data_IF_807346791893
#
_entry.id   IF_807346791893
#
_cell.length_a   1.000
_cell.length_b   1.000
_cell.length_c   1.000
_cell.angle_alpha   90.00
_cell.angle_beta   90.00
_cell.angle_gamma   90.00
#
_symmetry.space_group_name_H-M   'P 1'
#
loop_
_entity.id
_entity.type
_entity.pdbx_description
1 polymer ?
#
# COMPACT_ATOMS: atom_id res chain seq x y z
N UNK A 1 -2.74 -20.05 25.78
CA UNK A 1 -3.33 -18.53 25.95
C UNK A 1 -1.83 -17.81 25.71
N UNK A 2 -0.56 -18.04 25.88
CA UNK A 2 0.43 -17.48 25.81
C UNK A 2 1.38 -17.20 24.22
N UNK A 3 1.12 -18.13 23.56
CA UNK A 3 1.32 -17.77 21.89
C UNK A 3 0.54 -16.22 21.40
N UNK A 4 -0.22 -15.80 22.10
CA UNK A 4 -0.88 -14.47 21.23
C UNK A 4 -0.41 -13.49 21.87
N UNK A 5 0.40 -13.27 22.51
CA UNK A 5 1.11 -12.26 23.45
C UNK A 5 2.82 -12.03 22.77
N UNK A 6 3.02 -12.95 21.73
CA UNK A 6 4.72 -12.73 20.88
C UNK A 6 4.49 -11.49 20.63
N UNK A 7 5.05 -9.92 21.25
CA UNK A 7 5.44 -8.70 20.48
C UNK A 7 6.76 -9.22 19.60
N UNK A 8 6.29 -9.95 18.80
CA UNK A 8 7.71 -10.28 17.89
C UNK A 8 6.86 -10.81 16.00
N UNK A 9 5.19 -11.09 16.44
CA UNK A 9 4.45 -10.68 15.39
C UNK A 9 4.22 -9.22 15.17
N UNK A 10 5.42 -8.36 15.01
CA UNK A 10 5.00 -6.87 14.86
C UNK A 10 4.97 -7.03 13.33
N UNK A 11 3.74 -7.25 12.60
CA UNK A 11 2.91 -7.10 11.26
C UNK A 11 3.26 -5.52 11.38
N UNK A 12 4.69 -5.69 10.72
CA UNK A 12 4.94 -4.05 10.59
C UNK A 12 4.47 -3.58 9.32
N UNK A 13 4.08 -2.18 9.44
CA UNK A 13 3.41 -1.27 8.41
C UNK A 13 4.27 -1.86 6.84
N UNK A 14 5.60 -2.63 7.00
CA UNK A 14 5.70 -2.94 5.64
C UNK A 14 5.78 -4.47 5.54
N UNK A 15 4.51 -5.05 5.89
CA UNK A 15 3.80 -6.65 5.91
C UNK A 15 2.63 -5.80 4.68
N UNK A 16 2.25 -4.37 5.21
CA UNK A 16 1.06 -3.86 4.62
C UNK A 16 0.93 -3.96 3.33
N UNK A 17 1.49 -4.84 1.88
CA UNK A 17 0.95 -4.71 0.50
C UNK A 17 1.89 -3.10 0.18
N UNK A 18 2.81 -3.18 0.51
CA UNK A 18 3.69 -1.95 -0.11
C UNK A 18 4.37 -1.99 -1.42
N UNK A 19 4.56 -0.50 -1.67
CA UNK A 19 5.38 -0.41 -3.47
C UNK A 19 6.91 -1.43 -3.55
N UNK A 20 7.47 -1.86 -2.23
CA UNK A 20 8.30 -2.76 -1.92
C UNK A 20 8.26 -4.21 -2.09
N UNK A 21 6.92 -4.61 -1.61
CA UNK A 21 6.38 -5.95 -1.26
C UNK A 21 6.37 -5.84 -2.72
N UNK A 22 5.25 -5.74 -3.44
CA UNK A 22 4.97 -5.14 -5.34
C UNK A 22 6.05 -5.71 -5.72
N UNK A 23 6.77 -5.22 -5.68
CA UNK A 23 8.05 -5.62 -6.30
C UNK A 23 8.77 -7.06 -6.14
N UNK A 24 8.94 -7.04 -5.14
CA UNK A 24 9.79 -8.51 -4.68
C UNK A 24 8.55 -9.53 -5.12
N UNK A 25 7.19 -9.50 -5.20
CA UNK A 25 6.45 -10.48 -5.58
C UNK A 25 6.39 -10.52 -6.90
N UNK A 26 6.43 -8.73 -7.69
CA UNK A 26 6.89 -9.36 -8.92
C UNK A 26 8.08 -10.38 -9.46
N UNK A 27 9.63 -10.15 -8.93
CA UNK A 27 10.45 -10.92 -9.01
C UNK A 27 10.56 -12.20 -9.06
N UNK A 28 10.04 -12.45 -7.82
CA UNK A 28 9.46 -14.32 -7.67
C UNK A 28 8.64 -14.91 -8.30
N UNK A 29 7.75 -13.84 -8.91
CA UNK A 29 7.12 -14.55 -10.65
C UNK A 29 7.80 -14.26 -11.47
N UNK A 30 8.84 -13.45 -11.59
CA UNK A 30 9.48 -13.73 -13.09
C UNK A 30 10.33 -14.99 -13.27
N UNK A 31 10.97 -15.05 -12.39
CA UNK A 31 12.10 -16.55 -11.76
C UNK A 31 11.39 -17.83 -12.01
N UNK A 32 9.48 -17.91 -12.26
CA UNK A 32 9.07 -19.28 -12.51
C UNK A 32 9.30 -19.69 -13.84
N UNK A 33 9.20 -20.75 -14.21
CA UNK A 33 9.16 -21.50 -15.65
C UNK A 33 8.11 -20.75 -16.33
N UNK A 34 7.26 -20.35 -15.87
CA UNK A 34 5.70 -19.85 -17.04
C UNK A 34 6.01 -18.13 -16.22
N UNK A 35 6.96 -17.68 -15.94
CA UNK A 35 6.55 -16.56 -15.17
C UNK A 35 6.04 -15.18 -15.99
N UNK A 36 6.43 -15.12 -16.81
CA UNK A 36 5.56 -14.01 -18.02
C UNK A 36 3.85 -14.45 -17.83
N UNK A 37 3.29 -15.42 -17.60
CA UNK A 37 1.91 -16.01 -17.30
C UNK A 37 1.59 -15.60 -16.39
N UNK A 38 2.03 -15.41 -15.31
CA UNK A 38 1.99 -15.50 -13.73
C UNK A 38 1.90 -14.02 -13.74
N UNK A 39 3.37 -12.98 -14.25
CA UNK A 39 2.86 -11.70 -14.21
C UNK A 39 1.95 -11.43 -14.35
N UNK A 40 1.12 -11.66 -15.92
CA UNK A 40 0.34 -11.03 -16.69
C UNK A 40 -0.87 -10.64 -15.80
N UNK A 41 -1.35 -12.41 -15.16
CA UNK A 41 -2.00 -12.29 -14.34
C UNK A 41 -2.43 -11.89 -13.27
N UNK A 42 -1.17 -11.51 -12.23
CA UNK A 42 -1.13 -10.90 -11.24
C UNK A 42 -0.95 -9.66 -11.71
N UNK A 43 -0.62 -8.61 -12.43
CA UNK A 43 -0.81 -7.45 -13.18
C UNK A 43 -2.34 -7.30 -13.64
N UNK A 44 -3.22 -8.26 -13.87
CA UNK A 44 -4.94 -8.20 -14.22
C UNK A 44 -5.23 -8.05 -13.17
N UNK A 45 -5.02 -9.02 -11.94
CA UNK A 45 -5.97 -8.58 -10.54
C UNK A 45 -5.43 -7.63 -9.74
N UNK A 46 -4.05 -7.09 -10.12
CA UNK A 46 -3.56 -6.06 -9.28
C UNK A 46 -4.45 -4.66 -9.80
N UNK A 47 -4.59 -4.79 -11.25
CA UNK A 47 -5.31 -3.81 -11.83
C UNK A 47 -6.89 -3.84 -11.59
N UNK A 48 -7.51 -4.73 -11.82
CA UNK A 48 -8.97 -5.09 -11.44
C UNK A 48 -9.37 -4.58 -9.81
N UNK A 49 -8.17 -4.81 -8.71
CA UNK A 49 -8.48 -4.36 -7.46
C UNK A 49 -8.55 -2.88 -7.43
N UNK A 50 -7.37 -2.17 -8.30
CA UNK A 50 -6.94 -0.85 -8.13
C UNK A 50 -8.10 -0.11 -8.52
N UNK A 51 -8.50 -0.77 -9.74
CA UNK A 51 -9.71 -0.03 -10.04
C UNK A 51 -11.95 -0.11 -9.50
N UNK A 52 -11.42 -0.89 -8.66
CA UNK A 52 -12.36 -1.60 -7.20
C UNK A 52 -12.52 -0.81 -6.82
N UNK A 53 -10.88 -0.24 -6.16
CA UNK A 53 -10.67 1.05 -5.70
C UNK A 53 -10.85 2.25 -5.61
N UNK A 54 -10.99 2.45 -6.72
CA UNK A 54 -11.06 3.92 -8.06
C UNK A 54 -12.43 3.91 -7.50
N UNK A 55 -13.08 2.80 -8.25
CA UNK A 55 -14.91 3.34 -8.27
C UNK A 55 -15.27 3.49 -6.54
N UNK A 56 -14.61 3.34 -5.47
CA UNK A 56 -15.02 4.01 -3.97
C UNK A 56 -15.47 5.60 -4.10
N UNK A 57 -16.54 5.95 -3.14
CA UNK A 57 -17.02 7.00 -2.82
C UNK A 57 -15.79 7.53 -2.20
N UNK A 58 -14.37 7.44 -2.27
CA UNK A 58 -13.46 8.19 -1.62
C UNK A 58 -13.33 10.01 -2.67
N UNK A 59 -13.24 11.11 -1.94
CA UNK A 59 -13.69 12.37 -2.28
C UNK A 59 -12.23 12.45 -2.96
N UNK A 60 -10.95 11.84 -3.47
CA UNK A 60 -9.88 12.12 -3.85
C UNK A 60 -9.41 11.04 -5.13
N UNK A 61 -10.14 10.23 -5.11
CA UNK A 61 -10.64 9.05 -6.29
C UNK A 61 -11.43 9.27 -7.31
N UNK A 62 -11.10 9.16 -8.34
CA UNK A 62 -12.20 9.53 -9.78
C UNK A 62 -14.12 8.75 -8.89
N UNK A 63 -13.88 7.65 -8.42
CA UNK A 63 -15.32 7.07 -7.81
C UNK A 63 -16.17 7.94 -6.79
N UNK A 64 -15.31 9.11 -6.40
CA UNK A 64 -15.36 9.97 -5.31
C UNK A 64 -16.33 11.20 -6.06
N UNK A 65 -16.00 11.76 -7.41
CA UNK A 65 -16.66 12.92 -8.06
C UNK A 65 -17.81 12.27 -8.94
N UNK A 66 -17.65 10.87 -9.09
CA UNK A 66 -18.84 9.98 -9.84
C UNK A 66 -19.93 10.21 -8.96
N UNK A 67 -19.56 9.68 -7.44
CA UNK A 67 -20.70 9.79 -6.79
C UNK A 67 -21.46 11.17 -6.15
N UNK A 68 -20.48 12.41 -5.82
CA UNK A 68 -21.16 13.82 -5.95
C UNK A 68 -21.69 14.00 -6.97
N UNK A 69 -21.57 14.18 -8.59
CA UNK A 69 -22.34 14.25 -9.54
C UNK A 69 -23.93 13.80 -9.28
N UNK A 70 -23.71 11.85 -8.60
CA UNK A 70 -24.76 11.47 -8.51
C UNK A 70 -25.95 11.68 -7.96
N UNK A 71 -25.24 12.07 -6.66
CA UNK A 71 -26.07 12.96 -5.56
C UNK A 71 -26.53 14.35 -5.90
N UNK A 72 -25.81 15.10 -6.61
CA UNK A 72 -26.03 16.40 -7.05
C UNK A 72 -27.47 15.76 -8.30
N UNK A 73 -27.11 15.00 -9.13
CA UNK A 73 -28.14 14.75 -9.94
C UNK A 73 -29.62 14.27 -9.25
N UNK A 74 -29.66 13.64 -8.53
CA UNK A 74 -30.78 13.01 -7.38
C UNK A 74 -31.30 14.39 -6.73
N UNK A 75 -30.46 15.00 -5.85
CA UNK A 75 -30.55 16.43 -5.06
C UNK A 75 -31.29 17.44 -5.65
N UNK A 76 -30.71 17.36 -7.35
CA UNK A 76 -31.58 18.60 -8.26
C UNK A 76 -30.71 20.00 -7.90
N UNK A 77 -29.62 20.02 -6.71
CA UNK A 77 -29.34 21.15 -5.95
C UNK A 77 -27.44 21.06 -6.04
N UNK A 78 -26.90 21.85 -6.69
CA UNK A 78 -25.29 22.33 -6.27
C UNK A 78 -24.71 22.04 -5.09
N UNK A 79 -23.74 21.24 -5.24
CA UNK A 79 -23.27 21.29 -4.31
C UNK A 79 -21.77 22.34 -4.34
N UNK A 80 -21.75 23.39 -3.21
CA UNK A 80 -21.22 24.72 -3.48
C UNK A 80 -19.52 23.81 -3.93
N UNK A 81 -19.47 24.63 -4.75
CA UNK A 81 -17.36 23.84 -5.35
C UNK A 81 -16.31 24.20 -4.63
N UNK A 82 -16.68 25.75 -2.89
CA UNK A 82 -15.62 25.76 -2.15
C UNK A 82 -15.48 24.58 -1.17
N UNK A 83 -16.99 23.89 -0.58
CA UNK A 83 -16.97 23.21 0.98
C UNK A 83 -16.13 21.84 -0.24
N UNK A 84 -16.08 21.33 -1.39
CA UNK A 84 -15.87 20.33 -1.73
C UNK A 84 -13.90 20.47 -2.48
N UNK A 85 -14.14 21.45 -2.15
CA UNK A 85 -12.56 21.88 -2.94
C UNK A 85 -11.54 21.97 -1.92
N UNK A 86 -12.53 21.87 -0.33
CA UNK A 86 -11.54 22.33 0.94
C UNK A 86 -11.92 20.67 1.75
N UNK A 87 -12.52 19.90 1.45
CA UNK A 87 -12.73 18.31 1.65
C UNK A 87 -11.43 17.78 0.99
N UNK A 88 -11.53 17.86 -0.36
CA UNK A 88 -10.95 17.32 -1.49
C UNK A 88 -9.45 17.72 -1.31
N UNK A 89 -9.01 18.89 -0.98
CA UNK A 89 -7.75 19.29 -0.56
C UNK A 89 -7.54 18.82 1.14
N UNK A 90 -8.00 18.75 1.44
CA UNK A 90 -7.78 18.68 2.68
C UNK A 90 -7.74 17.17 2.97
N UNK A 91 -8.71 16.13 2.75
CA UNK A 91 -7.93 14.69 2.13
C UNK A 91 -6.85 14.24 1.03
N UNK A 92 -6.63 14.80 0.39
CA UNK A 92 -5.50 14.89 -0.60
C UNK A 92 -4.05 15.00 0.58
N UNK A 93 -4.44 16.20 1.22
CA UNK A 93 -3.14 16.84 1.84
C UNK A 93 -2.74 15.58 3.25
N UNK A 94 -4.05 15.16 3.56
CA UNK A 94 -3.80 13.89 4.49
C UNK A 94 -2.89 12.61 3.71
N UNK A 95 -3.72 11.95 2.81
CA UNK A 95 -2.93 11.08 1.92
C UNK A 95 -1.72 11.26 1.46
N UNK A 96 -1.51 12.33 1.38
CA UNK A 96 0.28 13.06 1.22
C UNK A 96 1.38 12.52 2.11
N UNK A 97 0.50 13.21 3.08
CA UNK A 97 1.08 12.80 4.86
C UNK A 97 1.09 12.00 4.75
N UNK A 98 0.45 10.80 4.64
CA UNK A 98 0.24 10.05 5.24
C UNK A 98 1.37 8.69 4.30
N UNK A 99 1.14 9.13 3.41
CA UNK A 99 2.43 8.55 2.26
C UNK A 99 3.88 8.66 2.89
N UNK A 100 4.10 10.35 2.89
CA UNK A 100 5.32 10.66 3.20
C UNK A 100 5.61 9.97 4.52
N UNK A 101 5.05 10.12 5.30
CA UNK A 101 4.74 9.22 6.91
C UNK A 101 5.66 7.74 7.07
N UNK A 102 5.25 7.30 5.93
CA UNK A 102 4.93 5.64 5.66
C UNK A 102 6.27 5.79 4.54
N UNK A 103 6.80 6.04 3.80
CA UNK A 103 7.69 6.61 3.37
C UNK A 103 9.02 6.45 4.36
N UNK A 104 8.87 7.57 4.87
CA UNK A 104 9.88 7.76 5.93
C UNK A 104 10.03 6.65 7.42
N UNK A 105 9.28 6.18 7.44
CA UNK A 105 9.32 4.99 8.56
C UNK A 105 10.12 3.98 8.05
N UNK A 106 9.40 3.25 6.66
CA UNK A 106 9.98 2.11 6.06
C UNK A 106 11.32 2.15 5.37
N UNK A 107 12.11 3.71 4.92
CA UNK A 107 13.31 3.63 4.68
C UNK A 107 13.72 3.84 5.66
N UNK A 108 13.79 4.49 6.90
CA UNK A 108 14.33 4.49 8.24
C UNK A 108 14.41 3.20 8.78
N UNK A 109 13.58 2.17 8.85
CA UNK A 109 13.71 1.13 9.28
C UNK A 109 14.78 -0.29 8.01
N UNK A 110 14.77 0.23 6.85
CA UNK A 110 15.49 -0.65 5.60
C UNK A 110 16.90 -0.24 6.32
N UNK A 111 17.10 1.19 6.03
CA UNK A 111 18.55 1.86 6.21
C UNK A 111 19.07 0.96 7.31
N UNK A 112 18.67 1.07 8.67
CA UNK A 112 18.98 0.48 10.54
C UNK A 112 19.07 -1.12 9.98
N UNK A 113 17.95 -1.84 9.52
CA UNK A 113 18.07 -3.59 8.72
C UNK A 113 19.39 -3.43 8.18
N UNK A 114 19.73 -2.64 7.57
CA UNK A 114 20.92 -2.53 6.28
C UNK A 114 21.93 -2.65 7.38
N UNK A 115 22.30 -1.79 8.57
CA UNK A 115 23.21 -2.02 9.38
C UNK A 115 23.74 -3.02 10.37
N UNK A 116 22.11 -3.82 10.91
CA UNK A 116 22.35 -4.74 11.67
C UNK A 116 23.10 -5.65 11.14
N UNK A 117 22.39 -6.38 10.11
CA UNK A 117 22.88 -7.51 9.33
C UNK A 117 24.11 -7.36 8.76
N UNK A 118 25.32 -6.36 8.89
CA UNK A 118 26.70 -6.84 8.95
C UNK A 118 27.38 -6.96 10.64
N UNK A 119 26.91 -7.11 11.78
CA UNK A 119 27.38 -7.82 12.69
C UNK A 119 26.79 -8.63 13.31
N UNK A 120 26.02 -9.61 12.56
CA UNK A 120 26.02 -10.76 12.66
C UNK A 120 26.95 -11.72 12.42
N UNK A 121 28.41 -11.53 12.57
CA UNK A 121 28.97 -13.09 12.28
C UNK A 121 28.72 -14.23 12.52
N UNK A 122 28.64 -15.02 11.33
CA UNK A 122 28.39 -16.10 10.89
C UNK A 122 28.92 -17.00 11.39
N UNK A 123 29.02 -17.29 12.62
CA UNK A 123 29.65 -18.39 13.65
C UNK A 123 29.46 -19.98 12.92
N UNK A 124 30.53 -20.62 12.02
CA UNK A 124 29.89 -21.77 11.10
C UNK A 124 29.81 -22.92 12.60
N UNK A 125 28.92 -23.29 12.86
CA UNK A 125 28.98 -24.54 13.58
C UNK A 125 29.67 -25.40 13.04
N UNK A 126 30.84 -25.80 13.61
CA UNK A 126 31.52 -27.14 13.20
C UNK A 126 30.32 -28.22 13.04
N UNK A 127 30.39 -28.84 11.41
CA UNK A 127 29.86 -30.02 11.42
C UNK A 127 30.44 -31.27 12.02
N UNK A 128 29.42 -31.80 13.00
CA UNK A 128 30.25 -33.08 13.56
C UNK A 128 30.28 -34.24 11.94
#
# INVERSE_FOLDING_TARGET
VGALFNKKTEIGPGQLGGAVMIIRVYSNLFDSEDGWRLVLWFSVVLNVNLALLNMLPLPVLDGGHILLSLIEAVRRKAVSPRVLNYIQSGFAMLLIGFMLYIAFFDTGDWIRSGLKNRQQKIVFAPKP
#
